data_IF_906860363059
#
_entry.id   IF_906860363059
#
_cell.length_a   1.000
_cell.length_b   1.000
_cell.length_c   1.000
_cell.angle_alpha   90.00
_cell.angle_beta   90.00
_cell.angle_gamma   90.00
#
_symmetry.space_group_name_H-M   'P 1'
#
loop_
_entity.id
_entity.type
_entity.pdbx_description
1 polymer ?
#
# COMPACT_ATOMS: atom_id res chain seq x y z
N UNK A 1 -0.07 -22.79 1.98
CA UNK A 1 0.76 -22.72 2.04
C UNK A 1 1.20 -20.68 1.80
N UNK A 2 1.24 -19.99 2.55
CA UNK A 2 1.25 -18.67 2.65
C UNK A 2 2.56 -18.41 1.80
N UNK A 3 2.32 -17.76 0.19
CA UNK A 3 3.22 -17.47 -0.67
C UNK A 3 4.28 -16.28 0.03
N UNK A 4 5.59 -16.45 -0.13
CA UNK A 4 5.98 -15.61 0.03
C UNK A 4 5.52 -14.29 -0.56
N UNK A 5 5.51 -13.35 0.51
CA UNK A 5 4.92 -11.76 0.15
C UNK A 5 5.74 -11.24 -0.62
N UNK A 6 6.09 -11.92 -2.33
CA UNK A 6 6.66 -10.92 -2.97
C UNK A 6 6.90 -9.98 -3.36
N UNK A 7 7.85 -8.80 -2.90
CA UNK A 7 7.36 -7.37 -2.73
C UNK A 7 7.31 -6.97 -4.56
N UNK A 8 6.17 -6.77 -5.33
CA UNK A 8 6.52 -6.36 -6.45
C UNK A 8 7.03 -5.86 -7.07
N UNK A 9 7.50 -5.82 -8.36
CA UNK A 9 8.49 -5.31 -8.99
C UNK A 9 8.45 -3.60 -8.97
N UNK A 10 7.27 -3.38 -9.06
CA UNK A 10 6.50 -1.76 -9.21
C UNK A 10 6.97 -1.22 -7.40
N UNK A 11 6.54 -1.94 -6.56
CA UNK A 11 6.98 -1.95 -5.35
C UNK A 11 8.33 -1.58 -5.46
N UNK A 12 8.97 -2.30 -5.68
CA UNK A 12 10.81 -2.29 -5.73
C UNK A 12 11.20 -1.12 -6.31
N UNK A 13 10.59 -0.78 -7.69
CA UNK A 13 10.96 0.45 -8.51
C UNK A 13 10.49 1.57 -7.52
N UNK A 14 9.92 1.50 -6.95
CA UNK A 14 9.95 2.57 -5.72
C UNK A 14 10.38 2.58 -4.29
N UNK A 15 10.49 1.78 -3.79
CA UNK A 15 11.16 1.48 -2.67
C UNK A 15 11.99 -0.08 -2.89
N UNK A 16 13.04 0.06 -3.29
CA UNK A 16 14.05 -0.45 -3.96
C UNK A 16 14.58 -1.50 -2.09
N UNK A 17 14.33 -0.56 -0.80
CA UNK A 17 14.36 -1.62 0.16
C UNK A 17 13.28 -2.20 0.35
N UNK A 18 12.41 -2.57 -0.14
CA UNK A 18 11.02 -3.15 -0.39
C UNK A 18 10.16 -2.25 0.65
N UNK A 19 9.44 -2.89 1.55
CA UNK A 19 8.28 -2.54 2.18
C UNK A 19 9.13 -1.74 3.45
N UNK A 20 8.20 -0.43 3.70
CA UNK A 20 8.87 0.82 4.19
C UNK A 20 8.92 0.16 6.03
N UNK A 21 9.77 1.00 6.95
CA UNK A 21 9.88 0.30 7.95
C UNK A 21 8.76 1.14 8.52
N UNK A 22 7.61 1.53 8.39
CA UNK A 22 6.34 2.14 9.31
C UNK A 22 5.69 1.41 8.30
N UNK A 23 5.39 0.83 7.85
CA UNK A 23 4.49 -0.17 7.11
C UNK A 23 4.40 -1.59 7.89
N UNK A 24 6.08 -1.89 8.10
CA UNK A 24 6.26 -3.29 8.66
C UNK A 24 6.20 -3.48 10.02
N UNK A 25 6.01 -2.07 10.58
CA UNK A 25 5.50 -1.82 12.26
C UNK A 25 4.08 -2.17 12.39
N UNK A 26 3.14 -1.40 11.28
CA UNK A 26 2.05 -1.49 11.03
C UNK A 26 1.31 -2.66 10.97
N UNK A 27 2.14 -3.30 9.94
CA UNK A 27 1.78 -4.46 9.79
C UNK A 27 3.11 -5.65 9.75
N UNK A 28 3.32 -6.43 10.82
CA UNK A 28 4.56 -7.32 11.06
C UNK A 28 4.03 -8.45 10.06
N UNK A 29 3.21 -8.57 10.12
CA UNK A 29 2.29 -10.17 9.82
C UNK A 29 1.82 -10.12 8.13
N UNK A 30 2.02 -9.06 7.27
CA UNK A 30 1.77 -8.77 5.73
C UNK A 30 1.29 -7.71 5.73
N UNK A 31 0.83 -7.36 4.35
CA UNK A 31 0.30 -6.23 3.71
C UNK A 31 -0.87 -6.15 4.77
N UNK A 32 -1.44 -4.56 4.67
CA UNK A 32 -2.35 -4.71 5.09
C UNK A 32 -3.96 -5.57 4.52
N UNK A 33 -4.53 -5.54 5.94
CA UNK A 33 -5.83 -6.58 5.98
C UNK A 33 -6.96 -5.58 5.15
N UNK A 34 -8.16 -6.59 4.27
CA UNK A 34 -8.99 -6.12 3.18
C UNK A 34 -9.79 -4.61 4.15
N UNK A 35 -9.59 -4.37 5.66
CA UNK A 35 -10.33 -3.66 6.04
C UNK A 35 -9.73 -2.25 5.91
N UNK A 36 -8.82 -2.68 5.71
CA UNK A 36 -7.56 -1.09 5.82
C UNK A 36 -8.10 -0.78 4.24
N UNK A 37 -8.20 -1.19 3.30
CA UNK A 37 -8.90 -0.98 1.66
C UNK A 37 -10.37 -0.85 1.74
N UNK A 38 -11.28 -0.89 2.48
CA UNK A 38 -12.43 -0.31 2.72
C UNK A 38 -12.95 1.01 2.44
N UNK A 39 -13.26 1.28 1.18
CA UNK A 39 -13.42 2.80 1.11
C UNK A 39 -12.33 3.09 0.20
N UNK A 40 -11.38 2.24 -0.59
CA UNK A 40 -10.49 1.92 -1.50
C UNK A 40 -11.42 3.25 -2.62
N UNK A 41 -10.59 4.25 -2.99
CA UNK A 41 -10.54 4.91 -4.07
C UNK A 41 -9.15 5.26 -4.82
N UNK A 42 -9.34 4.88 -6.91
CA UNK A 42 -8.27 5.28 -7.31
C UNK A 42 -7.40 6.66 -6.94
N UNK A 43 -6.34 7.03 -6.83
CA UNK A 43 -5.87 7.94 -6.61
C UNK A 43 -6.00 8.80 -4.96
N UNK A 44 -6.41 7.95 -4.33
CA UNK A 44 -6.72 8.28 -3.11
C UNK A 44 -6.39 7.00 -1.81
N UNK A 45 -5.84 7.12 -0.86
CA UNK A 45 -5.69 6.69 -0.12
C UNK A 45 -6.99 6.40 0.93
N UNK A 46 -7.21 5.17 1.45
CA UNK A 46 -8.34 4.55 1.45
C UNK A 46 -8.54 5.75 2.61
N UNK A 47 -9.67 5.96 3.69
CA UNK A 47 -10.06 6.63 4.61
C UNK A 47 -9.74 6.09 5.84
N UNK A 48 -9.48 4.58 6.08
CA UNK A 48 -9.17 3.76 6.92
C UNK A 48 -7.85 3.02 7.04
N UNK A 49 -7.00 3.54 5.66
CA UNK A 49 -5.62 3.67 5.73
C UNK A 49 -5.04 4.67 6.62
N UNK A 50 -5.85 5.94 6.03
CA UNK A 50 -5.57 6.58 6.29
C UNK A 50 -5.27 7.15 7.46
N UNK A 51 -6.54 6.83 8.64
CA UNK A 51 -6.22 6.93 10.10
C UNK A 51 -5.41 6.48 10.73
N UNK A 52 -4.37 5.25 9.81
CA UNK A 52 -3.09 5.10 10.48
C UNK A 52 -2.23 5.87 10.65
N UNK A 53 -2.38 6.66 9.67
CA UNK A 53 -1.27 7.90 9.16
C UNK A 53 -1.79 8.76 9.88
N UNK A 54 -2.85 9.28 10.53
CA UNK A 54 -3.32 10.49 10.70
C UNK A 54 -2.49 11.54 11.58
N UNK A 55 -1.13 10.94 11.99
CA UNK A 55 -0.12 11.88 12.37
C UNK A 55 0.96 12.10 11.29
N UNK A 56 0.05 11.66 10.03
CA UNK A 56 0.77 11.75 8.84
C UNK A 56 1.50 10.51 8.26
N UNK A 57 1.89 10.80 6.81
CA UNK A 57 2.62 9.90 5.91
C UNK A 57 3.89 9.79 6.12
N UNK A 58 4.43 8.61 7.16
CA UNK A 58 5.91 8.98 7.03
C UNK A 58 6.83 8.95 6.03
N UNK A 59 7.95 9.67 6.47
CA UNK A 59 8.90 10.12 5.73
C UNK A 59 9.06 8.77 4.19
N UNK A 60 9.63 7.60 4.74
CA UNK A 60 9.80 6.24 3.60
C UNK A 60 8.42 6.08 2.85
N UNK A 61 7.23 6.17 3.65
CA UNK A 61 6.30 6.35 2.34
C UNK A 61 5.93 7.73 1.71
N UNK A 62 6.96 8.56 1.80
CA UNK A 62 6.64 10.44 0.81
C UNK A 62 7.90 10.23 0.00
N UNK A 63 7.87 8.56 -0.80
CA UNK A 63 8.94 8.23 -1.91
C UNK A 63 8.35 9.31 -2.85
N UNK A 64 6.82 9.23 -2.94
CA UNK A 64 5.68 9.94 -3.84
C UNK A 64 5.59 11.65 -3.53
N UNK A 65 6.27 12.39 -4.01
CA UNK A 65 6.37 14.09 -3.51
C UNK A 65 5.76 14.88 -4.28
N UNK A 66 5.23 13.89 -5.80
CA UNK A 66 4.31 14.71 -6.50
C UNK A 66 2.60 14.20 -6.50
N UNK A 67 2.43 13.55 -5.76
CA UNK A 67 1.32 12.24 -5.81
C UNK A 67 1.90 11.06 -6.39
N UNK A 68 1.13 9.98 -6.77
CA UNK A 68 1.35 8.65 -6.95
C UNK A 68 1.39 8.35 -8.44
N UNK A 69 2.49 8.37 -8.72
CA UNK A 69 2.48 7.51 -10.12
C UNK A 69 1.77 6.56 -10.77
N UNK A 70 1.13 7.23 -11.80
CA UNK A 70 -0.24 6.17 -12.31
C UNK A 70 0.35 4.54 -12.84
N UNK A 71 1.42 4.23 -13.26
CA UNK A 71 1.99 3.07 -12.71
C UNK A 71 1.57 2.12 -11.51
N UNK A 72 1.93 2.86 -10.27
CA UNK A 72 1.95 2.27 -8.73
C UNK A 72 0.40 2.67 -8.51
N UNK A 73 -0.34 3.92 -8.59
CA UNK A 73 -1.98 3.69 -8.70
C UNK A 73 -2.38 2.58 -8.91
N UNK A 74 -2.41 1.98 -10.48
CA UNK A 74 -2.88 1.13 -10.85
C UNK A 74 -2.72 -0.15 -10.35
N UNK A 75 -1.49 -0.34 -10.10
CA UNK A 75 -0.79 -1.50 -9.19
C UNK A 75 -1.65 -1.42 -7.90
N UNK A 76 -1.73 -0.27 -6.97
CA UNK A 76 -2.32 -0.33 -5.88
C UNK A 76 -4.06 -1.08 -5.67
N UNK A 77 -4.83 0.09 -7.50
CA UNK A 77 -5.97 -0.88 -7.68
C UNK A 77 -6.32 -1.81 -7.69
N UNK A 78 -5.23 -2.76 -8.25
CA UNK A 78 -5.27 -3.91 -9.06
C UNK A 78 -5.32 -4.87 -7.44
N UNK A 79 -4.68 -4.00 -6.92
CA UNK A 79 -4.33 -5.00 -5.24
C UNK A 79 -5.30 -5.00 -4.70
N UNK A 80 -5.85 -4.02 -4.57
CA UNK A 80 -6.84 -3.49 -3.58
C UNK A 80 -7.88 -4.59 -3.87
N UNK A 81 -8.61 -4.20 -5.42
CA UNK A 81 -9.35 -4.86 -5.75
C UNK A 81 -9.66 -6.86 -5.59
N UNK A 82 -8.36 -7.18 -5.86
CA UNK A 82 -7.64 -8.72 -5.48
C UNK A 82 -8.45 -8.61 -3.83
N UNK A 83 -7.82 -8.05 -3.25
CA UNK A 83 -7.87 -7.94 -1.61
C UNK A 83 -9.59 -7.53 -1.29
N UNK A 84 -10.47 -6.85 -2.14
CA UNK A 84 -11.69 -6.36 -1.60
C UNK A 84 -12.54 -7.79 -2.51
N UNK A 85 -11.79 -8.80 -2.87
CA UNK A 85 -12.69 -9.95 -3.81
C UNK A 85 -13.75 -9.22 -4.73
N UNK A 86 -13.58 -7.60 -5.34
CA UNK A 86 -14.01 -7.54 -7.18
C UNK A 86 -13.99 -8.49 -7.47
N UNK A 87 -13.91 -9.56 -8.26
CA UNK A 87 -13.77 -10.37 -9.03
C UNK A 87 -14.85 -9.63 -10.43
#
# INVERSE_FOLDING_TARGET
>A
MSEPQEIPAVVKKYFPNGRPESLRKLFPNGPPDKEFFEGWEPGKLPPKFKELFKDGVPEDLKVFKDGIPEDFQKFLDERAAQILGKN
#
